data_IF_382806175997
#
_entry.id   IF_382806175997
#
_cell.length_a   1.000
_cell.length_b   1.000
_cell.length_c   1.000
_cell.angle_alpha   90.00
_cell.angle_beta   90.00
_cell.angle_gamma   90.00
#
_symmetry.space_group_name_H-M   'P 1'
#
loop_
_entity.id
_entity.type
_entity.pdbx_description
1 polymer ?
#
# COMPACT_ATOMS: atom_id res chain seq x y z
N UNK A 1 -11.22 -19.16 8.99
CA UNK A 1 -9.69 -19.42 9.41
C UNK A 1 -9.16 -18.75 10.06
N UNK A 2 -7.89 -19.43 11.28
CA UNK A 2 -7.48 -18.15 12.27
C UNK A 2 -6.02 -18.59 11.45
N UNK A 3 -5.27 -17.19 11.82
CA UNK A 3 -4.01 -17.44 10.97
C UNK A 3 -3.37 -15.60 10.51
N UNK A 4 -2.06 -16.04 10.21
CA UNK A 4 -1.44 -14.37 9.68
C UNK A 4 -1.03 -14.79 7.85
N UNK A 5 -1.90 -13.65 7.21
CA UNK A 5 -1.57 -14.12 5.97
C UNK A 5 -1.12 -12.93 5.29
N UNK A 6 -0.75 -13.34 3.38
CA UNK A 6 -0.01 -11.68 3.14
C UNK A 6 -1.30 -11.20 1.97
N UNK A 7 -1.79 -10.14 2.31
CA UNK A 7 -3.19 -9.45 1.75
C UNK A 7 -2.19 -8.66 0.78
N UNK A 8 -2.37 -8.31 -0.85
CA UNK A 8 -2.02 -7.51 -1.97
C UNK A 8 -3.21 -7.15 -2.47
N UNK A 9 -3.19 -5.59 -1.93
CA UNK A 9 -4.11 -4.52 -2.99
C UNK A 9 -3.71 -4.41 -4.39
N UNK A 10 -4.69 -4.67 -5.10
CA UNK A 10 -4.92 -5.41 -6.51
C UNK A 10 -5.55 -4.16 -6.94
N UNK A 11 -6.63 -4.04 -6.59
CA UNK A 11 -7.07 -2.08 -6.63
C UNK A 11 -7.63 -1.56 -5.42
N UNK A 12 -8.13 -0.18 -5.67
CA UNK A 12 -8.65 0.77 -5.13
C UNK A 12 -10.37 1.18 -5.85
N UNK A 13 -11.22 0.74 -5.42
CA UNK A 13 -12.48 0.94 -6.57
C UNK A 13 -12.53 2.57 -5.48
N UNK A 14 -13.10 3.50 -6.46
CA UNK A 14 -12.95 5.16 -5.97
C UNK A 14 -12.53 5.58 -4.84
N UNK A 15 -11.71 5.02 -4.54
CA UNK A 15 -11.05 5.33 -3.06
C UNK A 15 -11.49 4.80 -2.01
N UNK A 16 -12.77 4.09 -2.00
CA UNK A 16 -13.62 3.88 -1.01
C UNK A 16 -13.55 2.63 -0.50
N UNK A 17 -13.04 1.33 -1.98
CA UNK A 17 -13.06 0.23 -1.53
C UNK A 17 -11.55 -0.87 -1.83
N UNK A 18 -11.06 -1.01 -0.89
CA UNK A 18 -9.68 -1.73 -1.42
C UNK A 18 -9.87 -3.07 -1.49
N UNK A 19 -9.38 -3.66 -2.77
CA UNK A 19 -9.94 -5.42 -3.18
C UNK A 19 -8.13 -5.89 -2.07
N UNK A 20 -8.27 -6.03 -1.60
CA UNK A 20 -7.19 -7.02 -1.33
C UNK A 20 -7.40 -8.88 -1.57
N UNK A 21 -6.30 -9.68 -2.37
CA UNK A 21 -6.05 -10.53 -2.56
C UNK A 21 -5.04 -11.31 -0.98
N UNK A 22 -5.74 -12.43 -0.60
CA UNK A 22 -4.75 -12.92 0.64
C UNK A 22 -4.17 -14.17 -0.15
N UNK A 23 -3.10 -14.14 0.40
CA UNK A 23 -2.30 -15.28 -0.46
C UNK A 23 -1.78 -16.24 0.88
N UNK A 24 -1.37 -17.64 0.77
CA UNK A 24 -0.80 -18.28 1.39
C UNK A 24 -0.20 -18.80 0.79
N UNK A 25 1.50 -19.22 1.57
CA UNK A 25 2.63 -19.78 -0.05
C UNK A 25 2.46 -19.63 -1.16
N UNK A 26 2.45 -18.27 -0.85
CA UNK A 26 2.33 -17.89 -2.61
C UNK A 26 1.14 -17.65 -3.81
N UNK A 27 0.22 -18.69 -3.13
CA UNK A 27 -0.78 -18.98 -3.74
C UNK A 27 -2.33 -17.91 -3.59
N UNK A 28 -3.22 -17.95 -4.08
CA UNK A 28 -4.47 -16.76 -3.82
C UNK A 28 -5.19 -17.42 -3.22
N UNK A 29 -5.74 -17.43 -2.00
CA UNK A 29 -6.51 -18.30 -0.81
C UNK A 29 -7.83 -17.75 -1.50
N UNK A 30 -8.14 -16.32 -0.80
CA UNK A 30 -8.98 -15.58 -0.60
C UNK A 30 -8.73 -13.95 -1.43
N UNK A 31 -9.92 -13.86 -1.79
CA UNK A 31 -9.87 -12.54 -1.45
C UNK A 31 -11.09 -11.80 -0.84
N UNK A 32 -10.70 -10.49 -0.46
CA UNK A 32 -11.68 -9.42 0.43
C UNK A 32 -11.64 -8.37 0.43
N UNK A 33 -12.70 -7.64 0.11
CA UNK A 33 -13.09 -5.99 -0.17
C UNK A 33 -13.14 -5.54 1.66
N UNK A 34 -12.04 -4.65 1.24
CA UNK A 34 -12.17 -3.63 2.82
C UNK A 34 -12.37 -2.20 2.71
N UNK A 35 -12.60 -1.88 3.60
CA UNK A 35 -13.16 0.19 3.00
C UNK A 35 -11.77 0.59 2.97
N UNK A 36 -11.20 1.50 2.66
CA UNK A 36 -9.98 1.90 2.26
C UNK A 36 -9.20 3.23 3.02
N UNK A 37 -10.45 3.21 4.54
CA UNK A 37 -9.82 4.02 5.82
C UNK A 37 -9.48 2.99 6.18
N UNK A 38 -9.92 1.73 6.15
CA UNK A 38 -9.17 0.65 7.10
C UNK A 38 -8.02 0.06 6.66
N UNK A 39 -7.35 0.42 5.72
CA UNK A 39 -6.18 0.27 4.99
C UNK A 39 -5.16 1.63 5.41
N UNK A 40 -4.34 1.06 5.82
CA UNK A 40 -2.90 1.73 6.31
C UNK A 40 -2.90 2.57 5.00
N UNK A 41 -2.34 4.06 5.19
CA UNK A 41 -2.12 5.31 4.39
C UNK A 41 -0.96 4.29 2.96
N UNK A 42 0.02 4.13 3.78
CA UNK A 42 1.26 3.93 2.63
C UNK A 42 0.75 2.34 1.96
N UNK A 43 0.16 1.27 1.86
CA UNK A 43 -1.04 0.33 1.77
C UNK A 43 -2.33 0.83 0.38
N UNK A 44 -2.41 2.16 0.74
CA UNK A 44 -3.72 2.61 -0.42
C UNK A 44 -3.12 2.83 -1.91
N UNK A 45 -2.70 2.09 -2.13
CA UNK A 45 -1.63 2.23 -3.31
C UNK A 45 -2.08 0.99 -4.26
N UNK A 46 -2.31 1.32 -5.83
CA UNK A 46 -1.85 -0.32 -6.14
C UNK A 46 -0.60 -1.00 -5.84
N UNK A 47 -0.68 -2.29 -5.54
CA UNK A 47 0.63 -3.23 -5.26
C UNK A 47 1.29 -2.77 -3.81
N UNK A 48 0.14 -2.74 -2.90
CA UNK A 48 0.34 -2.81 -1.58
C UNK A 48 0.57 -4.28 -0.71
N UNK A 49 1.59 -4.15 -0.45
CA UNK A 49 1.42 -5.66 0.40
C UNK A 49 1.47 -5.57 1.96
N UNK A 50 0.43 -6.24 2.79
CA UNK A 50 0.08 -5.79 3.94
C UNK A 50 0.10 -7.71 4.62
N UNK A 51 -0.11 -7.52 5.79
CA UNK A 51 0.00 -8.69 6.82
C UNK A 51 -1.56 -8.93 7.25
N UNK A 52 -2.25 -9.27 6.80
CA UNK A 52 -3.83 -9.57 7.28
C UNK A 52 -3.60 -10.63 8.32
N UNK A 53 -4.46 -10.63 9.50
CA UNK A 53 -4.41 -11.32 10.46
C UNK A 53 -6.22 -11.86 10.66
N UNK A 54 -6.48 -13.14 10.39
CA UNK A 54 -7.78 -13.45 10.42
C UNK A 54 -7.82 -14.65 11.85
N UNK A 55 -8.62 -13.84 12.38
CA UNK A 55 -9.14 -15.06 14.04
C UNK A 55 -10.83 -14.93 14.17
N UNK A 56 -11.29 -16.24 13.76
CA UNK A 56 -12.65 -16.60 13.36
C UNK A 56 -13.07 -16.31 12.34
N UNK A 57 -12.41 -16.44 11.17
CA UNK A 57 -12.69 -15.80 9.92
C UNK A 57 -13.02 -14.32 9.69
N UNK A 58 -13.04 -13.34 10.40
CA UNK A 58 -12.70 -12.10 10.44
C UNK A 58 -11.62 -11.31 10.27
N UNK A 59 -11.11 -10.33 9.70
CA UNK A 59 -9.91 -9.86 10.23
C UNK A 59 -9.82 -8.67 11.17
N UNK A 60 -8.78 -9.33 11.91
CA UNK A 60 -8.50 -8.48 13.09
C UNK A 60 -7.52 -7.71 13.08
N UNK A 61 -6.41 -8.47 12.12
CA UNK A 61 -5.56 -6.87 12.29
C UNK A 61 -4.90 -7.09 10.80
N UNK A 62 -4.49 -5.59 10.35
CA UNK A 62 -3.90 -5.47 9.09
C UNK A 62 -2.27 -4.48 9.46
N UNK A 63 -1.62 -5.14 8.88
CA UNK A 63 -0.17 -4.39 9.09
C UNK A 63 0.53 -3.88 7.91
N UNK A 64 0.75 -2.92 7.49
CA UNK A 64 1.73 -2.39 6.06
C UNK A 64 3.08 -3.65 6.28
N UNK A 65 3.63 -3.92 4.97
CA UNK A 65 4.33 -4.75 4.74
C UNK A 65 5.52 -3.92 3.52
N UNK A 66 6.43 -3.10 4.16
CA UNK A 66 7.36 -2.26 3.53
C UNK A 66 8.04 -2.89 2.86
N UNK A 67 8.50 -4.58 2.96
CA UNK A 67 9.63 -5.50 2.03
C UNK A 67 9.11 -5.26 1.10
N UNK A 68 8.11 -5.70 0.67
CA UNK A 68 7.80 -5.65 -1.10
C UNK A 68 7.72 -4.87 -1.96
N UNK A 69 7.10 -3.31 -1.31
CA UNK A 69 6.83 -2.47 -2.12
C UNK A 69 8.11 -1.60 -2.80
N UNK A 70 9.47 -2.24 -2.63
CA UNK A 70 10.26 -1.77 -3.10
C UNK A 70 11.25 -1.98 -4.59
N UNK A 71 10.41 -2.60 -5.31
CA UNK A 71 10.63 -2.47 -6.64
C UNK A 71 9.13 -1.45 -7.30
N UNK A 72 9.82 -0.35 -8.02
CA UNK A 72 9.00 0.75 -9.19
C UNK A 72 8.22 1.95 -8.27
N UNK A 73 8.88 2.36 -6.75
CA UNK A 73 9.03 3.88 -6.73
C UNK A 73 9.83 4.74 -6.77
N UNK A 74 11.42 3.97 -7.60
CA UNK A 74 12.30 4.49 -7.78
C UNK A 74 12.35 5.24 -8.86
N UNK A 75 12.43 6.54 -9.28
CA UNK A 75 12.25 7.66 -10.29
C UNK A 75 11.40 8.21 -10.16
N UNK A 76 10.35 9.09 -10.34
CA UNK A 76 9.36 9.86 -10.87
C UNK A 76 9.38 10.75 -9.34
N UNK A 77 10.31 11.18 -8.41
CA UNK A 77 10.32 12.20 -7.42
C UNK A 77 11.26 12.87 -7.14
N UNK A 78 12.88 12.42 -7.69
CA UNK A 78 13.76 13.31 -7.65
C UNK A 78 13.89 14.46 -8.89
N UNK A 79 13.27 14.60 -9.51
CA UNK A 79 13.14 16.12 -10.63
C UNK A 79 12.52 17.08 -9.93
N UNK A 80 11.90 17.61 -8.64
CA UNK A 80 11.33 18.68 -8.31
C UNK A 80 12.00 19.59 -7.23
N UNK A 81 13.41 19.38 -6.72
CA UNK A 81 13.41 20.02 -5.74
C UNK A 81 14.82 20.22 -6.44
N UNK A 82 15.08 20.97 -7.39
CA UNK A 82 16.58 21.59 -8.03
C UNK A 82 16.31 23.11 -9.02
N UNK A 83 14.94 23.71 -8.32
CA UNK A 83 14.77 24.81 -9.23
C UNK A 83 14.35 26.31 -8.28
N UNK A 84 14.46 26.09 -7.06
CA UNK A 84 13.83 26.85 -6.35
C UNK A 84 14.89 27.58 -5.39
N UNK A 85 15.91 28.15 -5.70
CA UNK A 85 16.84 28.38 -5.08
C UNK A 85 18.05 28.96 -5.65
N UNK A 86 17.84 30.10 -6.70
CA UNK A 86 18.59 31.04 -7.39
C UNK A 86 17.93 32.20 -7.87
N UNK A 87 16.91 32.42 -7.42
CA UNK A 87 16.13 33.90 -8.08
C UNK A 87 15.82 34.82 -6.68
N UNK A 88 17.02 35.18 -6.27
CA UNK A 88 17.48 36.58 -5.11
C UNK A 88 18.50 36.37 -4.83
N UNK A 89 19.62 37.29 -5.83
CA UNK A 89 19.59 38.32 -5.60
C UNK A 89 20.07 39.05 -7.16
N UNK A 90 19.14 40.01 -7.67
CA UNK A 90 19.69 41.30 -8.27
C UNK A 90 19.87 42.31 -7.67
N UNK A 91 20.84 43.09 -6.93
CA UNK A 91 20.91 44.45 -6.46
C UNK A 91 22.24 44.28 -6.18
N UNK A 92 22.97 44.96 -6.33
CA UNK A 92 23.87 46.24 -7.82
C UNK A 92 25.11 46.13 -8.39
#
# INVERSE_FOLDING_TARGET
MDGTYTGVVDRIEDGEIGVILLEEDEEVIEQVDVPADRLPEPAQTDGGVLSVTLENDEVVAMEYRPDATRDRRESAREKLNRLSEKLSDREE
#
